data_IF_592454107280
#
_entry.id   IF_592454107280
#
_cell.length_a   1.000
_cell.length_b   1.000
_cell.length_c   1.000
_cell.angle_alpha   90.00
_cell.angle_beta   90.00
_cell.angle_gamma   90.00
#
_symmetry.space_group_name_H-M   'P 1'
#
loop_
_entity.id
_entity.type
_entity.pdbx_description
1 polymer ?
#
# COMPACT_ATOMS: atom_id res chain seq x y z
N UNK A 1 6.06 -9.36 4.73
CA UNK A 1 4.83 -9.07 5.06
C UNK A 1 4.63 -8.16 6.42
N UNK A 2 3.64 -7.12 6.76
CA UNK A 2 4.33 -5.89 7.89
C UNK A 2 2.42 -5.35 8.07
N UNK A 3 2.75 -4.50 9.31
CA UNK A 3 1.81 -3.41 9.35
C UNK A 3 1.72 -2.18 9.24
N UNK A 4 2.01 -1.23 9.25
CA UNK A 4 2.24 0.34 9.64
C UNK A 4 0.83 1.11 9.71
N UNK A 5 0.68 1.91 10.22
CA UNK A 5 0.12 3.46 9.91
C UNK A 5 0.84 4.82 9.50
N UNK A 6 0.19 5.70 8.74
CA UNK A 6 0.45 6.98 8.09
C UNK A 6 1.20 7.35 9.56
N UNK A 7 1.76 8.54 9.58
CA UNK A 7 2.12 9.68 10.40
C UNK A 7 1.07 11.03 9.93
N UNK A 8 1.51 11.48 10.87
CA UNK A 8 0.22 13.14 10.49
C UNK A 8 0.45 13.47 9.26
N UNK A 9 2.14 13.38 9.01
CA UNK A 9 2.13 14.02 7.32
C UNK A 9 2.00 13.59 6.13
N UNK A 10 1.58 11.83 6.11
CA UNK A 10 0.93 10.93 5.41
C UNK A 10 1.99 10.03 4.93
N UNK A 11 3.70 10.09 5.47
CA UNK A 11 4.60 9.13 5.33
C UNK A 11 4.29 7.69 6.53
N UNK A 12 5.00 6.79 5.52
CA UNK A 12 4.88 5.46 6.52
C UNK A 12 6.01 4.68 5.98
N UNK A 13 6.31 4.03 6.88
CA UNK A 13 7.28 3.12 6.59
C UNK A 13 6.81 1.53 6.49
N UNK A 14 6.92 0.82 5.95
CA UNK A 14 6.62 -0.47 6.41
C UNK A 14 8.25 -2.02 5.89
N UNK A 15 8.20 -2.36 6.92
CA UNK A 15 9.25 -3.43 6.88
C UNK A 15 8.76 -4.77 7.64
N UNK A 16 9.00 -6.09 6.56
CA UNK A 16 8.50 -7.23 7.00
C UNK A 16 9.06 -8.55 5.94
N UNK A 17 9.30 -9.70 6.76
CA UNK A 17 9.38 -10.96 6.62
C UNK A 17 8.62 -11.70 5.59
N UNK A 18 8.56 -12.86 4.60
CA UNK A 18 8.13 -13.36 4.27
C UNK A 18 8.66 -14.83 3.94
N UNK A 19 8.26 -16.05 3.94
CA UNK A 19 8.82 -17.31 4.03
C UNK A 19 7.73 -17.93 3.80
N UNK A 20 7.87 -18.42 1.97
CA UNK A 20 6.76 -19.36 1.56
C UNK A 20 7.45 -20.74 1.44
N UNK A 21 6.73 -21.31 1.40
CA UNK A 21 6.91 -23.07 1.05
C UNK A 21 6.38 -23.46 0.32
N UNK A 22 6.56 -24.78 -0.59
CA UNK A 22 6.05 -25.45 -1.84
C UNK A 22 6.29 -24.90 -2.76
N UNK A 23 5.46 -24.70 -4.46
CA UNK A 23 5.88 -24.53 -5.87
C UNK A 23 6.06 -23.02 -5.39
N UNK A 24 5.31 -22.23 -4.63
CA UNK A 24 5.16 -20.49 -5.03
C UNK A 24 6.06 -20.17 -3.34
N UNK A 25 7.43 -20.65 -3.71
CA UNK A 25 7.69 -20.32 -2.58
C UNK A 25 8.71 -18.93 -2.75
N UNK A 26 8.58 -17.99 -3.88
CA UNK A 26 8.88 -16.81 -3.75
C UNK A 26 7.98 -15.90 -3.65
N UNK A 27 8.33 -14.94 -2.77
CA UNK A 27 7.36 -13.70 -2.08
C UNK A 27 6.60 -12.39 -3.31
N UNK A 28 5.36 -12.28 -3.40
CA UNK A 28 5.12 -11.82 -4.34
C UNK A 28 4.24 -10.40 -3.22
N UNK A 29 4.80 -9.35 -3.04
CA UNK A 29 4.97 -8.49 -2.21
C UNK A 29 3.55 -7.23 -2.33
N UNK A 30 2.80 -6.77 -2.58
CA UNK A 30 1.70 -6.62 -2.65
C UNK A 30 1.53 -5.06 -1.34
N UNK A 31 0.80 -3.42 -1.01
CA UNK A 31 0.45 -2.99 -0.23
C UNK A 31 -1.12 -3.15 -0.36
N UNK A 32 -1.71 -2.75 0.75
CA UNK A 32 -3.20 -2.80 0.95
C UNK A 32 -3.43 -1.86 1.89
N UNK A 33 -3.89 -0.45 1.33
CA UNK A 33 -4.31 0.18 2.47
C UNK A 33 -5.90 0.62 2.78
N UNK A 34 -5.89 1.19 3.70
CA UNK A 34 -7.60 1.12 4.12
C UNK A 34 -7.73 2.81 4.42
N UNK A 35 -8.73 3.82 4.21
CA UNK A 35 -8.31 5.21 4.15
C UNK A 35 -9.94 5.35 4.46
N UNK A 36 -10.23 6.77 4.51
CA UNK A 36 -11.22 7.38 4.65
C UNK A 36 -11.04 8.53 3.14
N UNK A 37 -10.22 9.09 2.69
CA UNK A 37 -9.71 10.27 1.82
C UNK A 37 -11.17 9.75 0.93
N UNK A 38 -11.86 10.98 0.05
CA UNK A 38 -13.22 10.80 -0.28
C UNK A 38 -12.45 10.83 -1.78
N UNK A 39 -13.41 10.34 -2.79
CA UNK A 39 -13.10 9.95 -4.14
C UNK A 39 -13.48 11.13 -5.00
N UNK A 40 -12.22 11.25 -5.85
CA UNK A 40 -12.26 12.87 -6.90
C UNK A 40 -13.66 12.57 -8.12
N UNK A 41 -13.49 11.18 -8.17
CA UNK A 41 -14.60 10.44 -8.80
C UNK A 41 -16.17 10.52 -8.41
N UNK A 42 -16.26 9.80 -7.41
CA UNK A 42 -17.75 10.10 -6.36
C UNK A 42 -17.58 10.87 -5.17
N UNK A 43 -17.55 12.21 -5.53
CA UNK A 43 -17.57 13.23 -4.20
C UNK A 43 -18.62 13.18 -3.46
N UNK A 44 -19.65 12.87 -3.93
CA UNK A 44 -20.94 12.39 -2.75
C UNK A 44 -20.79 11.52 -2.08
N UNK A 45 -19.53 10.65 -1.84
CA UNK A 45 -19.17 9.50 -0.59
C UNK A 45 -18.36 10.01 0.02
N UNK A 46 -18.93 10.69 1.41
CA UNK A 46 -18.26 11.46 1.87
C UNK A 46 -17.66 11.15 3.28
N UNK A 47 -18.05 9.77 3.60
CA UNK A 47 -17.33 8.78 4.65
C UNK A 47 -17.48 7.38 4.76
N UNK A 48 -17.32 6.81 3.55
CA UNK A 48 -16.78 5.41 3.13
C UNK A 48 -15.29 5.39 3.73
N UNK A 49 -15.30 4.03 4.07
CA UNK A 49 -13.95 3.39 4.48
C UNK A 49 -13.69 3.01 3.19
N UNK A 50 -12.58 3.47 2.39
CA UNK A 50 -12.16 2.79 0.90
C UNK A 50 -10.84 2.04 1.34
N UNK A 51 -10.86 1.21 -0.29
CA UNK A 51 -9.73 0.42 -0.16
C UNK A 51 -8.70 0.59 -1.56
N UNK A 52 -7.32 0.41 -1.28
CA UNK A 52 -6.96 0.55 -2.55
C UNK A 52 -5.70 -0.63 -2.17
N UNK A 53 -5.16 -1.59 -3.37
CA UNK A 53 -4.21 -2.47 -3.48
C UNK A 53 -3.80 -1.99 -4.68
N UNK A 54 -2.36 -1.86 -4.77
CA UNK A 54 -0.95 -2.20 -5.55
C UNK A 54 0.07 -3.13 -5.44
N UNK A 55 0.72 -3.66 -6.31
CA UNK A 55 1.51 -4.22 -6.60
C UNK A 55 2.92 -3.69 -6.21
N UNK A 56 4.04 -4.32 -5.28
CA UNK A 56 5.27 -3.94 -5.69
C UNK A 56 6.35 -5.02 -6.62
N UNK A 57 7.47 -4.13 -6.60
CA UNK A 57 8.53 -4.64 -6.99
C UNK A 57 9.18 -5.31 -6.07
N UNK A 58 9.79 -6.55 -6.45
CA UNK A 58 10.45 -7.34 -5.73
C UNK A 58 12.06 -7.06 -5.12
N UNK A 59 11.61 -6.02 -4.02
CA UNK A 59 12.69 -5.66 -3.96
C UNK A 59 13.14 -6.35 -2.31
N UNK A 60 14.06 -6.75 -2.15
CA UNK A 60 14.14 -7.23 -0.73
C UNK A 60 15.87 -6.84 -0.36
N UNK A 61 15.45 -6.65 1.38
CA UNK A 61 16.91 -6.17 1.97
C UNK A 61 18.43 -6.54 1.51
N UNK A 62 19.06 -5.65 1.54
CA UNK A 62 19.39 -4.92 1.64
C UNK A 62 18.61 -3.53 1.05
N UNK A 63 18.47 -3.73 -0.25
CA UNK A 63 17.71 -2.80 -1.20
C UNK A 63 16.83 -2.17 -0.50
N UNK A 64 16.16 -0.64 -0.41
CA UNK A 64 14.62 0.26 0.00
C UNK A 64 13.90 0.49 -0.75
N UNK A 65 13.24 -0.26 -1.06
CA UNK A 65 11.79 0.27 -2.45
C UNK A 65 11.05 1.65 -1.98
N UNK A 66 11.89 3.19 -2.72
CA UNK A 66 11.12 3.68 -2.31
C UNK A 66 9.49 4.27 -3.18
N UNK A 67 8.13 4.07 -2.71
CA UNK A 67 7.58 3.95 -3.70
C UNK A 67 7.06 5.81 -4.03
N UNK A 68 7.53 6.63 -3.07
CA UNK A 68 6.97 7.66 -3.50
C UNK A 68 5.72 8.54 -3.25
N UNK A 69 5.33 8.98 -3.89
CA UNK A 69 3.84 9.96 -3.31
C UNK A 69 2.87 9.23 -4.06
N UNK A 70 1.82 8.59 -2.91
CA UNK A 70 0.38 7.65 -3.31
C UNK A 70 -0.82 8.57 -3.24
N UNK A 71 -1.77 8.94 -4.40
CA UNK A 71 -2.55 9.80 -4.47
C UNK A 71 -3.93 8.64 -3.99
N UNK A 72 -4.98 8.66 -2.74
CA UNK A 72 -5.95 7.98 -2.06
C UNK A 72 -7.19 8.45 -2.89
N UNK A 73 -7.49 9.50 -3.63
CA UNK A 73 -8.96 9.85 -3.89
C UNK A 73 -9.19 9.79 -5.29
N UNK A 74 -8.60 8.60 -5.99
CA UNK A 74 -8.50 7.99 -7.40
C UNK A 74 -8.26 8.99 -8.69
N UNK A 75 -7.37 10.08 -8.33
CA UNK A 75 -7.36 11.11 -9.54
C UNK A 75 -6.27 9.93 -10.32
N UNK A 76 -5.43 8.85 -9.57
CA UNK A 76 -4.36 8.64 -10.91
C UNK A 76 -5.26 7.28 -11.39
N UNK A 77 -6.39 6.94 -11.42
CA UNK A 77 -6.92 5.89 -12.11
C UNK A 77 -7.50 6.13 -13.33
#
# INVERSE_FOLDING_TARGET
>A
MGRTWSTINGSFVLSGCGADVGPFNVPDPYVYIEHKCPSAKYPYVVNGTRKMQFALVRTFLPSVLRIGKIFLDDSDA
#
